data_IF_018019206551
#
_entry.id   IF_018019206551
#
_cell.length_a   1.000
_cell.length_b   1.000
_cell.length_c   1.000
_cell.angle_alpha   90.00
_cell.angle_beta   90.00
_cell.angle_gamma   90.00
#
_symmetry.space_group_name_H-M   'P 1'
#
loop_
_entity.id
_entity.type
_entity.pdbx_description
1 polymer ?
#
# COMPACT_ATOMS: atom_id res chain seq x y z
N UNK A 1 9.28 -3.19 10.48
CA UNK A 1 10.31 -4.93 9.81
C UNK A 1 9.55 -6.19 10.28
N UNK A 2 9.73 -7.33 9.39
CA UNK A 2 9.14 -8.17 10.75
C UNK A 2 10.21 -8.83 11.45
N UNK A 3 9.27 -9.55 12.41
CA UNK A 3 10.15 -9.73 13.48
C UNK A 3 11.15 -10.80 13.84
N UNK A 4 11.39 -11.24 12.72
CA UNK A 4 12.54 -12.54 12.09
C UNK A 4 13.57 -11.49 11.75
N UNK A 5 13.17 -10.71 10.77
CA UNK A 5 14.46 -9.75 10.29
C UNK A 5 14.62 -8.90 11.01
N UNK A 6 14.48 -8.68 12.35
CA UNK A 6 14.95 -7.56 13.70
C UNK A 6 15.61 -8.39 14.44
N UNK A 7 15.38 -9.62 15.13
CA UNK A 7 16.03 -10.67 15.30
C UNK A 7 17.42 -11.29 14.83
N UNK A 8 16.99 -11.26 13.21
CA UNK A 8 18.07 -11.80 13.09
C UNK A 8 19.57 -10.35 12.96
N UNK A 9 18.99 -9.14 12.51
CA UNK A 9 19.95 -8.29 12.19
C UNK A 9 20.39 -7.68 13.75
N UNK A 10 19.63 -7.69 15.32
CA UNK A 10 20.26 -8.14 16.39
C UNK A 10 21.09 -8.96 16.67
N UNK A 11 20.83 -10.06 16.50
CA UNK A 11 21.72 -11.13 16.80
C UNK A 11 23.27 -11.03 15.36
N UNK A 12 23.44 -10.60 14.54
CA UNK A 12 24.17 -10.32 13.56
C UNK A 12 25.08 -9.07 14.14
N UNK A 13 24.34 -7.86 14.78
CA UNK A 13 25.32 -7.18 15.49
C UNK A 13 25.97 -7.92 16.41
N UNK A 14 25.35 -8.28 17.25
CA UNK A 14 26.20 -8.94 18.61
C UNK A 14 27.09 -9.98 18.28
N UNK A 15 26.87 -10.77 17.04
CA UNK A 15 27.92 -11.77 16.82
C UNK A 15 29.21 -11.07 15.93
N UNK A 16 28.70 -9.96 15.25
CA UNK A 16 30.17 -9.08 14.48
C UNK A 16 31.05 -8.37 15.85
N UNK A 17 29.74 -7.88 16.70
CA UNK A 17 31.00 -7.58 17.88
C UNK A 17 32.08 -8.24 18.31
N UNK A 18 31.70 -9.13 19.00
CA UNK A 18 32.13 -10.70 19.27
C UNK A 18 33.13 -10.74 18.41
N UNK A 19 33.12 -11.19 17.78
CA UNK A 19 34.22 -11.69 16.71
C UNK A 19 35.22 -10.25 16.09
N UNK A 20 35.04 -9.20 16.33
CA UNK A 20 35.53 -8.00 16.38
C UNK A 20 36.39 -7.94 17.77
N UNK A 21 36.38 -8.38 19.03
CA UNK A 21 36.49 -8.44 20.36
C UNK A 21 37.93 -9.47 20.46
N UNK A 22 37.38 -10.75 19.79
CA UNK A 22 38.25 -11.62 19.54
C UNK A 22 39.37 -12.15 18.56
N UNK A 23 39.17 -11.08 17.40
CA UNK A 23 40.13 -10.53 16.23
C UNK A 23 41.14 -9.84 17.53
N UNK A 24 40.80 -8.84 17.57
CA UNK A 24 41.84 -7.58 18.77
C UNK A 24 42.61 -8.77 19.91
N UNK A 25 41.88 -9.50 20.74
CA UNK A 25 42.30 -10.41 21.69
C UNK A 25 43.44 -11.12 21.48
N UNK A 26 43.40 -11.23 19.89
CA UNK A 26 44.14 -12.26 18.84
C UNK A 26 45.99 -12.21 19.14
N UNK A 27 46.09 -10.46 19.30
CA UNK A 27 47.11 -9.89 19.38
C UNK A 27 48.01 -10.26 20.90
N UNK A 28 47.64 -11.05 21.45
CA UNK A 28 47.78 -11.72 22.34
C UNK A 28 49.12 -12.65 22.59
N UNK A 29 49.97 -12.93 22.47
CA UNK A 29 51.15 -13.71 22.73
C UNK A 29 50.66 -15.05 23.46
N UNK A 30 50.90 -16.33 22.89
CA UNK A 30 50.56 -17.49 23.03
C UNK A 30 48.87 -17.84 23.21
N UNK A 31 47.79 -17.19 22.43
CA UNK A 31 47.01 -17.16 22.27
C UNK A 31 46.27 -17.24 20.49
N UNK A 32 46.67 -17.64 19.76
CA UNK A 32 46.50 -17.77 18.43
C UNK A 32 45.26 -18.07 17.49
N UNK A 33 44.89 -18.82 18.96
CA UNK A 33 43.30 -20.14 18.55
C UNK A 33 42.25 -18.76 18.46
N UNK A 34 42.23 -17.58 18.96
CA UNK A 34 41.52 -16.82 19.42
C UNK A 34 41.17 -16.29 17.76
N UNK A 35 41.96 -16.35 16.72
CA UNK A 35 42.04 -15.46 15.85
C UNK A 35 41.40 -16.56 14.90
N UNK A 36 41.21 -17.59 14.85
CA UNK A 36 40.67 -18.96 14.30
C UNK A 36 38.51 -18.95 14.65
N UNK A 37 38.59 -18.28 16.06
CA UNK A 37 36.99 -18.26 16.66
C UNK A 37 36.61 -16.84 16.17
N UNK A 38 37.25 -16.03 16.30
CA UNK A 38 37.21 -14.39 15.71
C UNK A 38 36.86 -13.96 14.45
N UNK A 39 37.45 -14.83 13.45
CA UNK A 39 37.00 -14.98 11.68
C UNK A 39 35.58 -16.06 11.44
N UNK A 40 35.91 -17.12 12.43
CA UNK A 40 34.54 -18.11 12.39
C UNK A 40 33.21 -16.97 12.92
N UNK A 41 32.86 -16.24 13.82
CA UNK A 41 32.01 -15.91 14.19
C UNK A 41 31.92 -14.57 13.28
N UNK A 42 32.90 -13.72 13.01
CA UNK A 42 32.68 -12.68 11.61
C UNK A 42 32.13 -13.28 10.72
N UNK A 43 32.84 -14.37 10.19
CA UNK A 43 32.15 -15.43 8.62
C UNK A 43 30.44 -15.31 8.65
N UNK A 44 30.34 -16.09 9.97
CA UNK A 44 28.61 -16.13 10.50
C UNK A 44 28.27 -14.88 10.29
N UNK A 45 28.40 -14.04 10.88
CA UNK A 45 27.72 -12.89 11.17
C UNK A 45 27.39 -11.89 9.66
N UNK A 46 27.84 -12.14 9.02
CA UNK A 46 28.04 -11.58 7.67
C UNK A 46 26.50 -12.27 6.76
N UNK A 47 26.39 -13.64 6.59
CA UNK A 47 24.90 -14.19 6.21
C UNK A 47 23.87 -13.38 7.08
N UNK A 48 23.87 -13.30 8.14
CA UNK A 48 22.74 -13.10 9.05
C UNK A 48 22.21 -11.56 8.94
N UNK A 49 23.37 -10.80 8.55
CA UNK A 49 23.02 -9.36 8.43
C UNK A 49 22.36 -8.91 6.76
N UNK A 50 23.53 -9.63 6.13
CA UNK A 50 22.66 -9.54 4.55
C UNK A 50 20.86 -9.81 4.55
N UNK A 51 20.71 -10.93 5.65
CA UNK A 51 19.19 -11.19 5.30
C UNK A 51 18.17 -10.35 5.96
N UNK A 52 18.91 -9.66 7.27
CA UNK A 52 18.26 -8.85 7.99
C UNK A 52 18.14 -7.38 6.80
N UNK A 53 19.13 -7.09 5.62
CA UNK A 53 19.28 -5.73 5.44
C UNK A 53 18.61 -6.19 3.82
N UNK A 54 17.95 -7.40 3.59
CA UNK A 54 17.30 -7.36 2.24
C UNK A 54 16.26 -6.86 2.38
N UNK A 55 16.03 -5.83 1.31
CA UNK A 55 14.16 -4.95 1.56
C UNK A 55 13.49 -5.85 0.49
N UNK A 56 12.57 -5.48 1.39
CA UNK A 56 11.08 -6.49 1.02
C UNK A 56 10.79 -5.23 0.17
N UNK A 57 10.48 -5.86 -1.30
CA UNK A 57 9.30 -4.66 -2.01
C UNK A 57 8.28 -4.37 -1.39
N UNK A 58 7.92 -3.03 -1.02
CA UNK A 58 6.99 -2.53 -0.66
C UNK A 58 5.78 -2.51 -1.92
N UNK A 59 4.96 -3.50 -2.46
CA UNK A 59 4.07 -3.62 -3.02
C UNK A 59 3.14 -2.78 -2.62
N UNK A 60 3.00 -1.09 -3.57
CA UNK A 60 2.75 -0.04 -3.32
C UNK A 60 1.58 -0.67 -4.08
N UNK A 61 -0.06 -0.76 -3.72
CA UNK A 61 -1.39 -1.14 -3.82
C UNK A 61 -2.31 0.06 -4.47
N UNK A 62 -2.02 0.88 -5.79
CA UNK A 62 -2.38 1.65 -6.44
C UNK A 62 -4.16 1.24 -6.34
N UNK A 63 -5.04 2.04 -5.28
CA UNK A 63 -6.27 1.73 -4.91
C UNK A 63 -6.71 3.24 -6.03
N UNK A 64 -6.84 2.44 -7.32
CA UNK A 64 -7.17 3.22 -8.40
C UNK A 64 -9.24 3.68 -8.03
N UNK A 65 -9.00 4.20 -7.73
CA UNK A 65 -10.28 5.21 -7.19
C UNK A 65 -11.05 5.87 -8.74
N UNK A 66 -11.60 4.79 -9.67
CA UNK A 66 -12.60 5.35 -10.58
C UNK A 66 -13.45 6.24 -10.25
N UNK A 67 -13.29 7.25 -10.37
CA UNK A 67 -14.64 8.44 -10.50
C UNK A 67 -15.72 8.66 -11.48
N UNK A 68 -16.54 8.45 -11.96
CA UNK A 68 -17.35 7.97 -13.50
C UNK A 68 -18.10 9.65 -13.35
N UNK A 69 -17.52 10.07 -14.10
CA UNK A 69 -18.29 11.96 -14.61
C UNK A 69 -19.22 11.36 -15.52
N UNK A 70 -20.65 11.64 -16.04
CA UNK A 70 -21.46 11.87 -16.70
C UNK A 70 -20.74 12.66 -17.94
N UNK A 71 -20.29 12.19 -19.17
CA UNK A 71 -19.67 12.49 -20.23
C UNK A 71 -20.51 13.75 -20.85
N UNK A 72 -22.19 13.72 -20.71
CA UNK A 72 -22.99 14.20 -21.52
C UNK A 72 -23.65 15.56 -21.08
N UNK A 73 -23.51 16.74 -21.69
CA UNK A 73 -24.34 18.11 -21.24
C UNK A 73 -25.60 17.29 -20.80
N UNK A 74 -25.92 16.90 -19.89
CA UNK A 74 -27.04 17.00 -19.08
C UNK A 74 -27.73 18.42 -19.48
N UNK A 75 -28.90 18.42 -20.26
CA UNK A 75 -29.28 19.75 -20.77
C UNK A 75 -30.14 20.24 -19.34
N UNK A 76 -29.44 20.94 -18.32
CA UNK A 76 -29.75 21.22 -16.61
C UNK A 76 -31.20 22.57 -17.87
N UNK A 77 -31.93 22.32 -18.61
CA UNK A 77 -33.70 22.58 -18.82
C UNK A 77 -33.95 21.64 -17.94
N UNK A 78 -34.19 22.05 -16.95
CA UNK A 78 -35.03 21.98 -15.92
C UNK A 78 -35.68 20.74 -15.65
N UNK A 79 -35.07 19.61 -15.13
CA UNK A 79 -35.99 18.25 -15.42
C UNK A 79 -37.40 18.50 -14.71
N UNK A 80 -38.64 18.68 -15.48
CA UNK A 80 -40.00 19.13 -15.70
C UNK A 80 -41.04 17.61 -15.40
N UNK A 81 -41.13 17.34 -14.49
CA UNK A 81 -42.03 16.24 -14.53
C UNK A 81 -43.17 15.97 -15.79
N UNK A 82 -43.32 15.44 -16.69
CA UNK A 82 -44.19 15.12 -17.51
C UNK A 82 -45.88 14.87 -17.12
N UNK A 83 -45.61 14.37 -15.91
CA UNK A 83 -47.15 14.35 -15.22
C UNK A 83 -47.43 15.27 -14.24
N UNK A 84 -46.90 16.13 -13.77
CA UNK A 84 -46.65 17.06 -13.11
C UNK A 84 -46.57 18.43 -13.04
N UNK A 85 -45.61 18.70 -14.41
CA UNK A 85 -44.64 20.25 -14.10
C UNK A 85 -43.89 20.27 -12.88
N UNK A 86 -43.71 19.56 -12.08
CA UNK A 86 -43.02 20.23 -11.02
C UNK A 86 -41.39 20.00 -11.13
N UNK A 87 -40.36 20.77 -10.86
CA UNK A 87 -38.88 20.52 -11.04
C UNK A 87 -38.77 18.93 -9.96
N UNK A 88 -37.83 18.13 -10.64
CA UNK A 88 -37.65 16.75 -10.57
C UNK A 88 -35.76 16.93 -9.73
N UNK A 89 -35.34 16.75 -8.59
CA UNK A 89 -34.47 16.84 -8.35
C UNK A 89 -32.82 15.94 -8.98
N UNK A 90 -32.00 16.42 -9.02
CA UNK A 90 -30.85 16.36 -9.68
C UNK A 90 -30.65 14.78 -9.23
N UNK A 91 -30.43 14.02 -10.79
CA UNK A 91 -30.18 12.48 -10.56
C UNK A 91 -28.99 12.07 -9.54
N UNK A 92 -28.85 10.70 -9.04
CA UNK A 92 -27.42 10.37 -8.63
C UNK A 92 -27.01 9.91 -9.70
N UNK A 93 -25.58 9.81 -9.99
CA UNK A 93 -25.03 8.72 -11.18
C UNK A 93 -25.47 7.40 -10.86
N UNK A 94 -25.97 6.76 -11.95
CA UNK A 94 -26.12 5.71 -12.65
C UNK A 94 -27.72 5.26 -12.03
N UNK A 95 -28.36 6.19 -11.80
CA UNK A 95 -29.50 6.37 -11.69
C UNK A 95 -30.42 6.11 -13.23
N UNK A 96 -30.89 5.24 -13.22
CA UNK A 96 -31.68 5.48 -15.14
C UNK A 96 -33.21 5.92 -14.55
N UNK A 97 -33.51 5.66 -13.62
CA UNK A 97 -35.17 6.32 -13.21
C UNK A 97 -35.06 7.17 -12.04
N UNK A 98 -35.49 8.21 -12.36
CA UNK A 98 -35.66 9.19 -10.68
C UNK A 98 -37.32 9.37 -10.56
N UNK A 99 -37.53 9.39 -9.12
CA UNK A 99 -38.80 9.23 -8.57
C UNK A 99 -39.01 10.78 -8.28
N UNK A 100 -40.60 10.97 -8.86
CA UNK A 100 -40.89 12.25 -8.24
C UNK A 100 -41.04 12.92 -7.15
N UNK A 101 -40.65 13.52 -6.45
CA UNK A 101 -41.21 13.75 -5.08
C UNK A 101 -42.75 14.10 -4.61
N UNK A 102 -43.09 14.70 -5.74
CA UNK A 102 -44.58 15.57 -5.79
C UNK A 102 -45.81 14.30 -6.29
N UNK A 103 -45.69 13.50 -7.21
CA UNK A 103 -46.76 12.97 -7.98
C UNK A 103 -46.58 11.33 -7.76
N UNK A 104 -45.59 10.88 -7.68
CA UNK A 104 -44.61 9.32 -7.09
C UNK A 104 -44.50 8.84 -8.17
N UNK A 105 -44.43 9.64 -9.70
CA UNK A 105 -44.18 9.01 -10.80
C UNK A 105 -42.77 8.46 -11.04
N UNK A 106 -42.47 7.26 -12.05
CA UNK A 106 -40.81 6.89 -11.79
C UNK A 106 -40.73 7.43 -13.11
N UNK A 107 -40.06 8.02 -13.50
CA UNK A 107 -39.47 8.42 -14.95
C UNK A 107 -37.88 8.21 -15.18
N UNK A 108 -38.00 7.82 -16.42
CA UNK A 108 -36.77 7.24 -17.01
C UNK A 108 -35.68 8.07 -17.30
N UNK A 109 -34.83 8.77 -17.40
CA UNK A 109 -34.07 9.54 -17.75
C UNK A 109 -33.28 8.87 -18.74
N UNK A 110 -33.48 9.40 -19.99
CA UNK A 110 -32.98 9.30 -21.36
C UNK A 110 -32.00 10.24 -21.72
N UNK A 111 -30.43 9.88 -21.52
CA UNK A 111 -29.44 10.78 -21.71
C UNK A 111 -29.00 11.17 -23.31
N UNK A 112 -29.28 12.05 -24.34
CA UNK A 112 -29.52 12.83 -25.86
C UNK A 112 -27.78 12.07 -25.51
N UNK A 113 -27.32 11.05 -26.36
CA UNK A 113 -25.90 10.48 -26.43
C UNK A 113 -25.28 11.38 -27.57
N UNK A 114 -23.81 11.69 -27.13
CA UNK A 114 -23.43 13.22 -28.07
C UNK A 114 -22.59 11.95 -28.85
N UNK A 115 -22.83 11.70 -29.75
CA UNK A 115 -22.42 11.08 -31.37
C UNK A 115 -22.36 12.09 -32.18
#
# INVERSE_FOLDING_TARGET
MSAKKFLSGALGLFLIGLGAIFIIASTVPGKSYRLMIGVALSALSLPLLYFAFKPTPKIVKYEVKVSWDPSGKLAVEELRCPKCGATLPPPKPGDEYVKCQYCGAVIKLVEEPIW
#
